data_IF_565540181307
#
_entry.id   IF_565540181307
#
_cell.length_a   1.000
_cell.length_b   1.000
_cell.length_c   1.000
_cell.angle_alpha   90.00
_cell.angle_beta   90.00
_cell.angle_gamma   90.00
#
_symmetry.space_group_name_H-M   'P 1'
#
loop_
_entity.id
_entity.type
_entity.pdbx_description
1 polymer ?
#
# COMPACT_ATOMS: atom_id res chain seq x y z
N UNK A 1 -27.73 5.75 1.00
CA UNK A 1 -26.67 5.06 0.00
C UNK A 1 -27.36 4.30 -0.62
N UNK A 2 -27.98 3.23 -1.44
CA UNK A 2 -29.05 2.69 -1.86
C UNK A 2 -28.61 1.26 -1.48
N UNK A 3 -29.71 0.67 -1.02
CA UNK A 3 -29.31 -1.31 -0.20
C UNK A 3 -29.32 -2.41 -1.82
N UNK A 4 -29.64 -1.61 -2.88
CA UNK A 4 -30.49 -2.19 -3.58
C UNK A 4 -29.16 -2.86 -4.88
N UNK A 5 -28.18 -2.39 -4.69
CA UNK A 5 -26.98 -2.42 -5.23
C UNK A 5 -25.46 -3.49 -4.68
N UNK A 6 -25.44 -3.44 -3.40
CA UNK A 6 -24.74 -4.72 -2.65
C UNK A 6 -25.72 -5.91 -2.92
N UNK A 7 -26.87 -5.68 -3.09
CA UNK A 7 -27.78 -6.98 -3.35
C UNK A 7 -27.66 -7.74 -4.78
N UNK A 8 -26.93 -7.04 -5.77
CA UNK A 8 -27.01 -7.20 -6.59
C UNK A 8 -25.50 -8.50 -6.85
N UNK A 9 -24.06 -7.80 -6.33
CA UNK A 9 -23.42 -8.62 -5.64
C UNK A 9 -23.86 -9.90 -5.13
N UNK A 10 -24.62 -10.21 -4.15
CA UNK A 10 -25.40 -11.20 -3.63
C UNK A 10 -26.30 -11.71 -4.44
N UNK A 11 -27.13 -11.53 -5.36
CA UNK A 11 -27.80 -12.27 -6.17
C UNK A 11 -26.91 -12.66 -7.59
N UNK A 12 -25.71 -12.51 -7.13
CA UNK A 12 -24.54 -13.79 -7.76
C UNK A 12 -24.65 -13.45 -9.58
N UNK A 13 -24.27 -11.77 -9.72
CA UNK A 13 -24.42 -11.44 -10.85
C UNK A 13 -22.85 -11.15 -11.48
N UNK A 14 -22.10 -10.41 -10.08
CA UNK A 14 -20.90 -9.69 -10.62
C UNK A 14 -20.16 -10.27 -9.44
N UNK A 15 -18.88 -10.30 -8.94
CA UNK A 15 -17.98 -11.12 -7.85
C UNK A 15 -16.87 -9.68 -8.18
N UNK A 16 -16.81 -8.97 -6.76
CA UNK A 16 -15.61 -7.92 -6.81
C UNK A 16 -14.71 -8.66 -6.06
N UNK A 17 -13.53 -7.99 -7.26
CA UNK A 17 -12.20 -8.48 -6.60
C UNK A 17 -11.38 -7.09 -6.12
N UNK A 18 -10.66 -7.37 -5.17
CA UNK A 18 -9.51 -6.53 -4.39
C UNK A 18 -8.46 -7.20 -4.12
N UNK A 19 -6.98 -6.21 -4.76
CA UNK A 19 -5.75 -6.81 -4.11
C UNK A 19 -5.62 -4.85 -3.53
N UNK A 20 -4.87 -5.54 -2.68
CA UNK A 20 -4.72 -4.03 -1.71
C UNK A 20 -2.97 -4.09 -1.67
N UNK A 21 -2.58 -2.74 -2.03
CA UNK A 21 -0.95 -1.72 -1.72
C UNK A 21 -1.09 -1.75 -0.60
N UNK A 22 -0.37 -2.04 0.60
CA UNK A 22 0.11 -1.09 1.82
C UNK A 22 1.43 -0.88 1.93
N UNK A 23 1.18 0.59 2.01
CA UNK A 23 2.90 0.89 2.64
C UNK A 23 2.77 1.29 3.58
N UNK A 24 4.18 1.00 5.06
CA UNK A 24 4.28 1.27 6.66
C UNK A 24 5.28 1.49 6.31
N UNK A 25 5.44 2.95 7.44
CA UNK A 25 6.67 3.62 7.57
C UNK A 25 7.12 2.05 8.74
N UNK A 26 8.22 1.78 8.65
CA UNK A 26 9.35 0.98 9.81
C UNK A 26 9.65 2.01 10.61
N UNK A 27 9.43 1.47 12.16
CA UNK A 27 9.97 2.49 12.82
C UNK A 27 11.61 2.10 13.26
N UNK A 28 12.36 2.91 13.02
CA UNK A 28 13.57 2.43 13.28
C UNK A 28 14.26 3.66 13.93
N UNK A 29 15.45 4.17 14.18
CA UNK A 29 16.21 5.58 14.50
C UNK A 29 17.12 6.15 13.34
N UNK A 30 17.35 5.58 12.29
CA UNK A 30 17.70 5.99 11.13
C UNK A 30 16.85 5.80 9.95
N UNK A 31 17.17 6.55 9.11
CA UNK A 31 16.77 6.17 7.81
C UNK A 31 17.52 5.20 6.58
N UNK A 32 16.46 4.55 5.91
CA UNK A 32 16.86 3.09 5.18
C UNK A 32 18.09 3.33 4.45
N UNK A 33 18.88 4.13 4.12
CA UNK A 33 19.72 3.86 3.59
C UNK A 33 20.94 5.10 3.61
N UNK A 34 20.91 5.68 4.74
CA UNK A 34 21.64 6.86 5.65
C UNK A 34 21.32 6.93 6.94
N UNK A 35 22.45 7.93 7.65
CA UNK A 35 22.36 7.69 9.30
C UNK A 35 21.16 9.23 9.70
N UNK A 36 20.50 10.00 9.14
CA UNK A 36 19.59 10.91 9.68
C UNK A 36 18.53 9.91 10.35
N UNK A 37 18.12 11.06 11.02
CA UNK A 37 16.52 9.95 12.03
C UNK A 37 15.38 10.35 11.37
N UNK A 38 14.97 9.62 11.41
CA UNK A 38 13.63 9.23 11.50
C UNK A 38 12.47 10.13 12.10
N UNK A 39 12.66 10.89 13.11
CA UNK A 39 11.89 11.68 13.66
C UNK A 39 11.86 12.84 13.13
N UNK A 40 11.13 13.00 11.88
CA UNK A 40 10.67 14.07 11.18
C UNK A 40 9.55 14.69 11.46
N UNK A 41 8.41 14.39 12.20
CA UNK A 41 7.02 14.70 12.47
C UNK A 41 7.34 15.79 13.19
N UNK A 42 7.20 17.36 12.94
CA UNK A 42 7.44 18.62 13.76
C UNK A 42 8.57 19.07 13.83
N UNK A 43 9.65 17.91 12.97
CA UNK A 43 11.19 19.17 12.68
C UNK A 43 10.44 20.24 11.64
N UNK A 44 11.70 21.26 12.03
CA UNK A 44 11.96 22.07 10.80
C UNK A 44 11.91 21.67 9.34
N UNK A 45 12.11 22.32 7.66
CA UNK A 45 11.86 21.89 6.62
C UNK A 45 13.59 21.60 6.44
N UNK A 46 13.96 20.28 6.41
CA UNK A 46 15.21 20.17 5.86
C UNK A 46 16.40 20.33 6.42
N UNK A 47 15.61 19.66 7.80
CA UNK A 47 16.95 19.56 8.99
C UNK A 47 17.19 17.98 9.40
N UNK A 48 16.64 17.10 8.84
CA UNK A 48 16.80 15.65 9.14
C UNK A 48 17.58 14.80 7.84
N UNK A 49 18.41 15.69 7.34
CA UNK A 49 18.91 15.52 5.99
C UNK A 49 20.11 15.25 5.58
N UNK A 50 20.82 14.35 4.59
CA UNK A 50 22.46 14.62 4.15
C UNK A 50 22.43 14.45 3.05
N UNK A 51 24.04 13.95 2.59
CA UNK A 51 24.31 14.16 0.98
C UNK A 51 23.37 12.90 0.42
N UNK A 52 23.30 11.76 0.97
CA UNK A 52 22.75 10.55 0.46
C UNK A 52 20.76 10.85 0.55
N UNK A 53 20.34 11.07 1.59
CA UNK A 53 18.68 11.22 1.56
C UNK A 53 18.52 12.88 0.67
N UNK A 54 19.68 13.42 0.12
CA UNK A 54 19.22 14.39 -0.46
C UNK A 54 19.76 14.10 -1.91
N UNK A 55 20.26 13.32 -2.18
CA UNK A 55 20.68 12.40 -4.09
C UNK A 55 21.81 13.46 -4.27
N UNK A 56 22.76 14.37 -3.50
CA UNK A 56 23.45 14.62 -4.08
C UNK A 56 24.91 14.25 -4.31
N UNK A 57 25.57 14.39 -5.99
CA UNK A 57 26.73 13.62 -6.34
C UNK A 57 27.78 12.85 -5.46
N UNK A 58 28.16 11.82 -6.04
CA UNK A 58 28.93 10.92 -5.10
C UNK A 58 28.11 10.38 -3.76
N UNK A 59 27.11 10.76 -3.47
CA UNK A 59 27.07 9.78 -2.23
C UNK A 59 26.38 8.55 -2.82
N UNK A 60 26.81 7.40 -1.37
CA UNK A 60 26.06 6.13 -1.73
C UNK A 60 24.99 5.64 -0.94
N UNK A 61 24.57 4.75 -1.03
CA UNK A 61 23.32 4.31 0.00
C UNK A 61 23.93 3.02 0.94
N UNK A 62 23.66 2.78 2.26
CA UNK A 62 23.88 2.00 3.11
C UNK A 62 22.59 1.20 3.48
N UNK A 63 22.47 0.21 3.51
CA UNK A 63 21.40 -0.68 3.74
C UNK A 63 21.36 -0.86 5.44
N UNK A 64 20.12 -0.37 6.19
CA UNK A 64 19.55 -0.33 7.33
C UNK A 64 19.38 -1.81 8.41
N UNK A 65 20.20 -2.05 8.76
CA UNK A 65 19.95 -3.78 9.33
C UNK A 65 18.67 -3.63 10.10
N UNK A 66 18.07 -2.46 11.21
CA UNK A 66 16.67 -2.98 11.67
C UNK A 66 15.89 -3.17 10.76
N UNK A 67 15.69 -2.50 9.59
CA UNK A 67 14.61 -2.24 8.71
C UNK A 67 14.63 -3.76 8.34
N UNK A 68 15.83 -3.79 7.74
CA UNK A 68 16.08 -5.63 7.71
C UNK A 68 15.22 -6.78 8.04
N UNK A 69 15.88 -6.61 9.28
CA UNK A 69 15.35 -7.18 10.43
C UNK A 69 13.35 -7.61 10.80
N UNK A 70 13.23 -5.96 11.17
CA UNK A 70 11.60 -5.83 10.74
C UNK A 70 10.87 -5.93 9.51
N UNK A 71 11.11 -5.95 8.10
CA UNK A 71 10.72 -6.25 7.44
C UNK A 71 10.40 -8.72 7.39
N UNK A 72 11.81 -9.19 7.70
CA UNK A 72 12.15 -10.35 7.50
C UNK A 72 10.98 -10.77 9.22
N UNK A 73 10.89 -10.04 10.18
CA UNK A 73 9.76 -10.39 11.02
C UNK A 73 8.18 -10.20 10.68
N UNK A 74 8.12 -8.87 9.66
CA UNK A 74 6.45 -9.15 9.12
C UNK A 74 6.84 -10.12 8.22
N UNK A 75 7.25 -10.68 7.43
CA UNK A 75 7.16 -11.66 6.42
C UNK A 75 7.06 -13.09 7.60
N UNK A 76 7.67 -13.41 8.16
CA UNK A 76 7.24 -14.93 9.30
C UNK A 76 5.58 -14.44 9.83
N UNK A 77 5.67 -13.62 10.32
CA UNK A 77 4.16 -13.41 10.85
C UNK A 77 2.97 -13.21 9.84
N UNK A 78 3.05 -13.03 8.54
CA UNK A 78 2.08 -12.95 7.57
C UNK A 78 2.53 -14.14 6.80
N UNK A 79 3.26 -15.52 7.29
CA UNK A 79 3.30 -16.62 7.11
C UNK A 79 3.89 -16.35 5.50
N UNK A 80 5.01 -15.69 5.07
CA UNK A 80 5.63 -15.65 3.92
C UNK A 80 6.79 -16.61 4.13
N UNK A 81 7.26 -16.80 2.96
CA UNK A 81 8.55 -17.70 2.41
C UNK A 81 9.60 -16.26 2.61
N UNK A 82 10.87 -16.50 3.39
CA UNK A 82 11.73 -15.08 3.24
C UNK A 82 13.01 -15.42 2.62
N UNK A 83 12.93 -14.65 1.51
CA UNK A 83 14.25 -15.01 0.42
C UNK A 83 16.12 -15.09 0.98
N UNK A 84 16.18 -15.76 0.26
CA UNK A 84 17.65 -16.38 0.87
C UNK A 84 18.40 -15.41 0.24
N UNK A 85 18.15 -15.03 -0.93
CA UNK A 85 18.69 -12.95 -1.30
C UNK A 85 17.29 -12.63 -1.96
N UNK A 86 18.07 -11.26 -1.69
CA UNK A 86 17.10 -9.82 -1.99
C UNK A 86 17.26 -8.68 -2.77
N UNK A 87 17.25 -8.70 -4.05
CA UNK A 87 18.18 -7.57 -4.29
C UNK A 87 17.08 -5.73 -4.64
N UNK A 88 17.99 -5.11 -4.03
CA UNK A 88 17.43 -3.78 -4.26
C UNK A 88 17.39 -2.98 -5.60
N UNK A 89 16.16 -2.69 -6.38
CA UNK A 89 16.42 -1.75 -7.71
C UNK A 89 16.31 -0.54 -7.93
N UNK A 90 16.13 0.02 -8.59
CA UNK A 90 16.28 1.41 -9.07
C UNK A 90 14.63 1.53 -9.88
N UNK A 91 13.74 2.16 -9.41
CA UNK A 91 12.33 2.60 -9.75
C UNK A 91 12.35 4.40 -10.51
N UNK A 92 12.69 4.14 -11.50
CA UNK A 92 12.82 5.41 -12.11
C UNK A 92 11.69 6.41 -12.48
N UNK A 93 11.45 7.13 -11.74
CA UNK A 93 10.31 8.63 -12.29
C UNK A 93 11.09 9.75 -11.68
N UNK A 94 10.63 11.14 -12.18
CA UNK A 94 10.96 12.05 -11.95
C UNK A 94 9.72 13.17 -11.06
N UNK A 95 9.93 13.29 -9.93
CA UNK A 95 9.37 14.20 -9.15
C UNK A 95 9.99 14.75 -8.13
N UNK A 96 9.37 16.23 -7.77
CA UNK A 96 10.32 17.16 -7.15
C UNK A 96 10.35 16.57 -5.52
N UNK A 97 9.86 15.49 -4.80
CA UNK A 97 10.48 15.34 -3.44
C UNK A 97 10.77 13.63 -3.65
N UNK A 98 11.36 13.34 -4.72
CA UNK A 98 12.55 12.19 -5.26
C UNK A 98 13.82 12.55 -5.80
N UNK A 99 14.69 13.10 -4.61
CA UNK A 99 15.81 13.86 -5.00
C UNK A 99 16.67 12.85 -5.95
N UNK A 100 16.80 11.58 -6.09
CA UNK A 100 17.54 10.88 -6.68
C UNK A 100 16.72 10.68 -8.07
N UNK A 101 15.60 11.14 -8.75
CA UNK A 101 15.26 10.54 -9.97
C UNK A 101 14.89 8.77 -9.98
N UNK A 102 14.92 8.20 -9.03
CA UNK A 102 14.49 7.15 -8.65
C UNK A 102 14.54 6.70 -6.89
N UNK A 103 13.45 5.83 -7.08
CA UNK A 103 12.97 5.21 -5.47
C UNK A 103 14.12 3.72 -5.39
N UNK A 104 14.93 3.73 -4.57
CA UNK A 104 14.99 2.10 -3.97
C UNK A 104 14.47 1.31 -3.38
N UNK A 105 13.84 0.64 -4.31
CA UNK A 105 13.06 -0.37 -3.84
C UNK A 105 13.25 -1.89 -3.98
N UNK A 106 12.70 -2.82 -4.47
CA UNK A 106 12.88 -4.21 -4.46
C UNK A 106 11.86 -4.57 -5.75
N UNK A 107 12.27 -4.89 -6.83
CA UNK A 107 11.26 -5.69 -7.88
C UNK A 107 11.11 -6.94 -7.96
N UNK A 108 12.17 -7.47 -9.00
CA UNK A 108 12.05 -9.06 -9.13
C UNK A 108 12.55 -10.12 -8.31
N UNK A 109 13.38 -9.70 -7.01
CA UNK A 109 13.90 -10.29 -6.13
C UNK A 109 13.18 -9.71 -4.63
N UNK A 110 11.88 -9.56 -4.07
CA UNK A 110 11.74 -9.58 -2.81
C UNK A 110 11.86 -10.30 -1.60
N UNK A 111 12.03 -9.48 -0.42
CA UNK A 111 12.54 -9.72 0.65
C UNK A 111 11.71 -11.29 1.29
N UNK A 112 10.49 -10.94 0.96
CA UNK A 112 9.31 -11.77 1.80
C UNK A 112 7.96 -12.39 0.33
N UNK A 113 7.88 -13.77 0.18
CA UNK A 113 6.72 -14.28 -0.93
C UNK A 113 5.65 -15.28 -0.73
N UNK A 114 5.06 -15.12 -0.86
CA UNK A 114 3.81 -16.32 -0.76
C UNK A 114 3.41 -16.76 0.26
N UNK A 115 2.67 -15.47 1.35
CA UNK A 115 2.19 -15.72 2.65
C UNK A 115 0.80 -15.49 2.64
N UNK A 116 0.31 -15.36 3.89
CA UNK A 116 -1.05 -15.63 3.67
C UNK A 116 -1.67 -14.77 5.18
N UNK A 117 -2.72 -14.27 5.51
CA UNK A 117 -3.16 -13.63 6.86
C UNK A 117 -4.61 -14.29 6.56
N UNK A 118 -4.79 -14.98 7.68
CA UNK A 118 -6.66 -15.26 8.11
C UNK A 118 -7.06 -14.17 9.06
N UNK A 119 -8.27 -13.73 8.16
CA UNK A 119 -8.81 -12.92 8.58
C UNK A 119 -10.47 -12.66 9.13
N UNK A 120 -10.77 -12.62 10.34
CA UNK A 120 -12.44 -13.15 10.92
C UNK A 120 -13.59 -11.98 10.30
N UNK A 121 -14.49 -12.36 10.23
CA UNK A 121 -15.34 -11.93 9.31
C UNK A 121 -16.35 -11.78 10.50
N UNK A 122 -17.53 -10.68 10.02
CA UNK A 122 -18.68 -10.32 11.23
C UNK A 122 -19.81 -11.40 11.55
N UNK A 123 -19.35 -12.67 10.44
CA UNK A 123 -20.58 -13.67 10.57
C UNK A 123 -19.86 -14.66 10.75
N UNK A 124 -19.07 -14.05 11.98
CA UNK A 124 -18.04 -15.30 12.63
C UNK A 124 -16.90 -16.39 11.61
N UNK A 125 -17.41 -16.14 10.38
CA UNK A 125 -16.38 -17.43 9.56
C UNK A 125 -15.12 -16.47 9.56
N UNK A 126 -13.79 -17.38 9.41
CA UNK A 126 -12.52 -16.80 9.21
C UNK A 126 -11.79 -17.40 7.41
N UNK A 127 -11.60 -16.11 6.28
CA UNK A 127 -11.12 -16.08 5.46
C UNK A 127 -9.22 -16.35 5.26
N UNK A 128 -8.75 -16.88 4.65
CA UNK A 128 -7.36 -16.34 4.28
C UNK A 128 -6.97 -15.97 3.13
N UNK A 129 -6.50 -14.48 3.06
CA UNK A 129 -6.25 -13.57 2.05
C UNK A 129 -4.48 -13.89 1.99
N UNK A 130 -4.26 -14.49 0.60
CA UNK A 130 -2.72 -14.41 0.29
C UNK A 130 -2.13 -13.19 0.50
N UNK A 131 -0.60 -13.25 0.63
CA UNK A 131 0.52 -12.21 0.47
C UNK A 131 1.07 -12.65 -0.27
N UNK A 132 1.06 -11.65 -1.47
CA UNK A 132 2.21 -11.86 -2.71
C UNK A 132 3.43 -11.66 -2.34
N UNK A 133 3.70 -10.55 -1.67
CA UNK A 133 5.08 -10.35 -1.72
C UNK A 133 4.90 -8.78 -0.36
N UNK A 134 5.86 -9.22 0.83
CA UNK A 134 6.61 -7.96 1.32
C UNK A 134 7.55 -7.78 1.29
N UNK A 135 8.12 -6.60 1.03
CA UNK A 135 9.19 -5.83 0.44
C UNK A 135 10.01 -4.57 1.35
N UNK A 136 11.20 -4.02 0.47
CA UNK A 136 11.83 -2.79 1.46
C UNK A 136 11.87 -1.74 0.91
N UNK A 137 11.86 -0.64 0.73
CA UNK A 137 11.85 0.84 -0.16
C UNK A 137 12.22 2.25 0.97
N UNK A 138 12.63 3.08 0.17
CA UNK A 138 12.34 4.20 1.01
C UNK A 138 11.03 4.93 0.55
N UNK A 139 10.81 5.85 1.54
CA UNK A 139 9.91 6.77 1.36
C UNK A 139 10.25 8.26 0.48
N UNK A 140 9.74 8.59 0.12
CA UNK A 140 9.70 10.11 -0.27
C UNK A 140 9.85 11.56 0.41
N UNK A 141 10.03 12.77 -0.14
CA UNK A 141 9.92 14.01 0.50
C UNK A 141 8.44 13.91 0.98
N UNK A 142 7.97 15.66 1.20
CA UNK A 142 6.77 16.04 0.91
C UNK A 142 6.43 17.39 0.17
N UNK A 143 5.68 17.50 -0.83
CA UNK A 143 5.68 18.62 -1.17
C UNK A 143 4.26 19.49 -0.36
N UNK A 144 4.30 20.78 -0.23
CA UNK A 144 3.26 21.58 0.39
C UNK A 144 2.85 22.83 -0.66
N UNK A 145 1.78 22.84 -1.73
CA UNK A 145 1.52 23.60 -2.24
C UNK A 145 1.39 24.86 -1.44
N UNK A 146 1.78 26.51 -2.36
CA UNK A 146 0.89 27.72 -1.80
C UNK A 146 1.06 28.52 -2.91
N UNK A 147 -0.26 29.18 -2.63
CA UNK A 147 -0.29 29.86 -4.33
C UNK A 147 0.36 28.98 -5.41
N UNK A 148 1.08 29.96 -5.88
CA UNK A 148 1.45 29.40 -7.18
C UNK A 148 2.79 28.43 -7.29
N UNK A 149 3.47 28.11 -6.24
CA UNK A 149 4.73 27.43 -6.32
C UNK A 149 4.37 26.47 -4.90
N UNK A 150 5.52 25.23 -5.10
CA UNK A 150 5.36 24.13 -4.38
C UNK A 150 6.82 24.28 -3.83
N UNK A 151 7.01 23.85 -2.21
CA UNK A 151 8.01 23.94 -1.22
C UNK A 151 8.01 22.16 -0.88
N UNK A 152 9.70 22.12 -0.92
CA UNK A 152 9.67 20.45 -0.86
C UNK A 152 10.27 20.60 0.33
N UNK A 153 10.02 19.67 1.26
CA UNK A 153 10.81 18.97 2.69
C UNK A 153 11.20 17.84 2.00
N UNK A 154 12.53 17.50 2.35
CA UNK A 154 13.41 16.13 2.19
C UNK A 154 13.25 15.50 3.59
N UNK A 155 12.46 16.03 5.01
CA UNK A 155 13.07 15.40 5.69
C UNK A 155 12.40 14.03 6.04
N UNK A 156 11.25 13.40 5.63
CA UNK A 156 10.92 12.03 5.16
C UNK A 156 11.60 11.39 4.00
N UNK A 157 12.08 11.90 2.85
CA UNK A 157 13.04 11.25 2.21
C UNK A 157 14.00 10.31 2.33
N UNK A 158 13.66 9.05 2.63
CA UNK A 158 14.73 8.14 2.70
C UNK A 158 14.33 7.70 3.77
N UNK A 159 13.72 7.69 4.43
CA UNK A 159 12.74 6.94 5.75
C UNK A 159 12.24 5.12 5.12
N UNK A 160 12.71 4.28 6.14
CA UNK A 160 12.13 2.94 5.25
C UNK A 160 10.95 2.83 5.10
N UNK A 161 10.55 2.07 4.24
CA UNK A 161 8.86 1.90 4.31
C UNK A 161 9.10 0.12 4.03
N UNK A 162 8.01 -0.65 4.49
CA UNK A 162 7.62 -1.78 3.75
C UNK A 162 6.32 -1.90 3.33
N UNK A 163 6.24 -2.27 1.68
CA UNK A 163 5.38 -2.31 0.65
C UNK A 163 5.04 -4.03 0.81
N UNK A 164 3.54 -3.93 1.12
CA UNK A 164 2.80 -5.27 1.55
C UNK A 164 2.18 -4.97 0.36
N UNK A 165 1.85 -6.49 -0.58
CA UNK A 165 0.88 -6.59 -1.47
C UNK A 165 -0.08 -7.51 -1.46
N UNK A 166 -1.30 -7.59 -1.69
CA UNK A 166 -2.13 -8.99 -1.11
C UNK A 166 -2.33 -9.30 -2.32
N UNK A 167 -2.44 -10.22 -2.27
CA UNK A 167 -3.14 -11.21 -3.62
C UNK A 167 -4.26 -10.08 -4.32
N UNK A 168 -5.44 -10.96 -4.90
CA UNK A 168 -6.41 -10.50 -5.59
C UNK A 168 -7.85 -11.36 -4.85
N UNK A 169 -7.93 -11.45 -3.46
CA UNK A 169 -8.58 -12.28 -3.00
C UNK A 169 -9.17 -11.89 -2.03
N UNK A 170 -9.96 -10.27 -1.53
CA UNK A 170 -10.24 -9.71 -1.30
C UNK A 170 -12.07 -9.64 -2.35
N UNK A 171 -13.19 -10.18 -1.74
CA UNK A 171 -13.80 -9.77 -2.70
C UNK A 171 -15.41 -9.39 -1.51
N UNK A 172 -15.21 -8.19 -0.45
CA UNK A 172 -16.48 -7.50 -0.07
C UNK A 172 -15.10 -6.43 0.57
N UNK A 173 -15.96 -4.99 0.98
CA UNK A 173 -15.87 -3.79 1.83
C UNK A 173 -15.50 -4.57 2.83
N UNK A 174 -15.82 -5.46 3.72
CA UNK A 174 -15.71 -5.42 4.96
C UNK A 174 -14.61 -6.70 5.06
N UNK A 175 -13.94 -7.33 4.25
CA UNK A 175 -12.83 -8.53 4.00
C UNK A 175 -11.47 -7.21 4.31
N UNK A 176 -12.39 -6.40 3.19
CA UNK A 176 -10.82 -5.16 3.09
C UNK A 176 -10.78 -4.62 4.25
N UNK A 177 -11.72 -4.20 5.36
CA UNK A 177 -11.61 -3.65 6.54
C UNK A 177 -10.97 -4.82 7.29
N UNK A 178 -11.40 -5.73 7.71
CA UNK A 178 -11.08 -6.96 8.40
C UNK A 178 -9.48 -7.10 8.06
N UNK A 179 -8.97 -7.22 6.81
CA UNK A 179 -7.87 -7.33 6.28
C UNK A 179 -6.88 -6.12 6.56
N UNK A 180 -7.26 -4.97 6.75
CA UNK A 180 -6.49 -3.49 6.81
C UNK A 180 -6.19 -3.77 8.55
N UNK A 181 -7.21 -3.82 9.19
CA UNK A 181 -7.20 -4.06 10.74
C UNK A 181 -6.61 -5.36 11.34
N UNK A 182 -6.59 -6.33 10.84
CA UNK A 182 -5.95 -7.61 11.35
C UNK A 182 -4.23 -6.94 11.10
N UNK A 183 -3.85 -6.63 9.63
CA UNK A 183 -2.23 -6.37 9.17
C UNK A 183 -2.23 -5.06 9.99
N UNK A 184 -2.91 -3.73 10.64
CA UNK A 184 -2.59 -3.06 11.35
C UNK A 184 -1.75 -4.01 13.20
N UNK A 185 -3.00 -4.79 13.09
CA UNK A 185 -2.73 -4.94 14.49
C UNK A 185 -1.54 -6.13 14.95
N UNK A 186 -1.41 -6.97 13.64
CA UNK A 186 0.00 -7.87 13.53
C UNK A 186 1.62 -6.90 13.74
N UNK A 187 1.35 -5.67 12.42
CA UNK A 187 2.70 -4.74 12.44
C UNK A 187 2.66 -3.95 13.90
N UNK A 188 2.19 -3.80 14.60
CA UNK A 188 1.75 -2.72 16.28
C UNK A 188 2.32 -4.16 16.71
N UNK A 189 1.95 -4.98 16.68
CA UNK A 189 2.24 -5.98 17.80
C UNK A 189 3.94 -6.43 17.91
N UNK A 190 4.41 -6.50 16.95
CA UNK A 190 5.48 -6.77 16.25
C UNK A 190 6.65 -5.60 16.98
N UNK A 191 6.24 -4.10 16.46
CA UNK A 191 6.62 -3.13 17.36
C UNK A 191 7.34 -2.60 15.80
N UNK A 192 6.79 -3.15 14.75
CA UNK A 192 7.44 -2.68 13.64
C UNK A 192 6.72 -1.33 12.78
N UNK A 193 5.60 -0.83 13.86
CA UNK A 193 5.18 0.17 12.65
C UNK A 193 4.05 0.35 14.11
N UNK A 194 3.91 1.85 13.90
CA UNK A 194 3.19 2.48 14.89
C UNK A 194 1.14 2.42 14.81
N UNK A 195 1.20 2.07 13.60
CA UNK A 195 -0.72 2.15 13.05
C UNK A 195 -0.79 3.51 12.93
N UNK A 196 -0.60 4.66 13.03
CA UNK A 196 -0.97 5.82 12.97
C UNK A 196 -1.31 6.18 11.47
N UNK A 197 -2.49 6.37 11.13
CA UNK A 197 -3.03 6.53 9.79
C UNK A 197 -2.79 8.12 9.80
N UNK A 198 -3.55 8.65 10.52
CA UNK A 198 -3.24 10.47 10.49
C UNK A 198 -1.70 10.87 10.57
N UNK A 199 -0.94 10.21 10.96
CA UNK A 199 0.60 10.39 10.83
C UNK A 199 0.90 10.17 9.54
N UNK A 200 0.59 9.72 8.30
CA UNK A 200 0.93 8.58 7.00
C UNK A 200 1.84 7.58 7.70
N UNK A 201 1.83 6.34 8.56
CA UNK A 201 2.33 5.73 9.31
C UNK A 201 2.25 4.52 8.04
N UNK A 202 0.59 4.20 7.88
CA UNK A 202 0.68 3.08 7.27
C UNK A 202 -0.70 4.03 6.36
N UNK A 203 -0.50 3.53 4.69
CA UNK A 203 -0.94 4.00 3.52
C UNK A 203 -1.52 2.80 2.89
N UNK A 204 -2.82 3.04 2.56
CA UNK A 204 -3.69 2.09 1.49
C UNK A 204 -3.71 2.19 0.17
N UNK A 205 -3.91 1.77 -0.52
CA UNK A 205 -4.25 1.69 -2.11
C UNK A 205 -4.82 0.33 -2.50
N UNK A 206 -6.18 0.58 -2.68
CA UNK A 206 -6.77 -0.91 -3.09
C UNK A 206 -7.16 -0.70 -4.60
N UNK A 207 -6.93 -1.96 -5.27
CA UNK A 207 -6.69 -2.12 -6.50
C UNK A 207 -8.02 -3.13 -7.13
N UNK A 208 -9.24 -2.25 -7.44
CA UNK A 208 -10.24 -2.95 -7.55
C UNK A 208 -10.91 -2.84 -8.89
N UNK A 209 -11.35 -4.07 -9.38
CA UNK A 209 -12.41 -4.77 -10.64
C UNK A 209 -13.24 -5.30 -9.88
N UNK A 210 -14.80 -5.34 -11.06
CA UNK A 210 -15.57 -6.32 -10.78
C UNK A 210 -15.41 -7.10 -11.98
N UNK A 211 -16.01 -8.65 -12.21
CA UNK A 211 -16.17 -9.32 -13.06
C UNK A 211 -17.47 -10.17 -13.15
N UNK A 212 -17.80 -10.75 -14.36
CA UNK A 212 -19.21 -11.08 -14.84
C UNK A 212 -18.91 -12.70 -13.97
N UNK A 213 -19.75 -13.60 -13.38
CA UNK A 213 -19.49 -15.20 -13.20
C UNK A 213 -18.88 -15.73 -14.81
N UNK A 214 -19.07 -15.52 -15.37
CA UNK A 214 -18.78 -16.54 -16.83
C UNK A 214 -17.17 -15.88 -16.88
N UNK A 215 -16.94 -14.21 -16.83
CA UNK A 215 -15.33 -14.17 -16.97
C UNK A 215 -14.86 -14.60 -15.59
N UNK A 216 -15.40 -15.26 -14.35
CA UNK A 216 -14.91 -15.88 -13.32
C UNK A 216 -14.70 -16.97 -13.47
N UNK A 217 -15.97 -17.41 -14.48
CA UNK A 217 -15.62 -19.10 -14.88
C UNK A 217 -14.80 -19.42 -15.53
N UNK A 218 -14.12 -18.81 -16.25
CA UNK A 218 -13.03 -19.04 -17.62
C UNK A 218 -11.43 -17.89 -16.55
N UNK A 219 -11.26 -17.45 -15.38
CA UNK A 219 -10.20 -17.43 -14.83
C UNK A 219 -10.14 -15.78 -14.91
N UNK A 220 -10.74 -15.37 -15.80
CA UNK A 220 -10.65 -13.78 -16.26
C UNK A 220 -10.87 -12.77 -15.58
N UNK A 221 -10.21 -11.62 -15.38
CA UNK A 221 -10.36 -10.69 -13.91
C UNK A 221 -11.03 -9.57 -15.19
N UNK A 222 -11.65 -8.13 -14.74
CA UNK A 222 -12.36 -7.29 -14.81
C UNK A 222 -10.84 -6.49 -15.00
N UNK A 223 -11.26 -5.04 -15.65
CA UNK A 223 -10.63 -3.94 -15.82
C UNK A 223 -10.20 -3.62 -14.34
N UNK A 224 -9.02 -3.24 -14.20
CA UNK A 224 -8.53 -2.47 -12.86
C UNK A 224 -8.57 -1.11 -12.79
N UNK A 225 -9.36 -0.56 -11.45
CA UNK A 225 -9.23 0.74 -11.49
C UNK A 225 -8.71 0.58 -9.59
N UNK A 226 -7.02 1.69 -10.13
CA UNK A 226 -6.85 1.81 -8.11
C UNK A 226 -7.01 3.15 -7.87
N UNK A 227 -7.52 3.29 -6.32
CA UNK A 227 -7.83 4.50 -5.81
C UNK A 227 -6.53 5.13 -4.71
N UNK A 228 -6.58 6.02 -4.86
CA UNK A 228 -4.99 6.54 -4.21
C UNK A 228 -5.45 7.43 -2.71
N UNK A 229 -4.74 7.85 -2.16
CA UNK A 229 -4.81 9.14 -1.22
C UNK A 229 -5.86 8.77 -0.37
N UNK A 230 -5.68 7.47 0.12
CA UNK A 230 -7.04 6.84 1.07
C UNK A 230 -6.21 6.98 2.58
N UNK A 231 -6.79 7.63 3.55
CA UNK A 231 -5.88 8.22 4.89
C UNK A 231 -6.86 7.79 6.24
N UNK A 232 -8.07 6.87 5.63
CA UNK A 232 -8.67 5.69 6.89
C UNK A 232 -9.28 4.58 6.17
N UNK A 233 -8.97 3.51 7.26
CA UNK A 233 -9.45 2.66 6.98
C UNK A 233 -11.40 2.53 6.67
N UNK A 234 -11.81 3.23 7.36
CA UNK A 234 -13.23 3.17 6.72
C UNK A 234 -13.50 4.33 5.19
N UNK A 235 -12.53 5.13 4.71
CA UNK A 235 -12.21 5.29 3.65
C UNK A 235 -11.85 4.52 2.59
N UNK A 236 -11.50 3.58 3.04
CA UNK A 236 -10.78 2.06 2.29
C UNK A 236 -11.95 1.30 1.78
N UNK A 237 -12.62 1.21 2.87
CA UNK A 237 -14.22 0.32 2.59
C UNK A 237 -15.29 1.30 2.06
N UNK A 238 -15.40 2.75 2.34
CA UNK A 238 -16.39 3.22 1.72
C UNK A 238 -16.03 3.31 -0.46
N UNK A 239 -14.57 3.73 -0.36
CA UNK A 239 -14.21 4.12 -1.82
C UNK A 239 -14.23 2.30 -2.37
N UNK A 240 -14.02 1.48 -1.75
CA UNK A 240 -14.18 -0.12 -2.68
C UNK A 240 -15.96 -0.52 -3.03
N UNK A 241 -16.47 0.01 -2.23
CA UNK A 241 -18.24 0.05 -1.85
C UNK A 241 -18.96 0.56 -3.57
N UNK A 242 -18.23 2.17 -2.57
CA UNK A 242 -18.47 3.18 -4.57
C UNK A 242 -17.87 2.88 -5.64
N UNK A 243 -16.31 2.52 -5.85
CA UNK A 243 -15.94 2.34 -7.02
C UNK A 243 -16.75 0.41 -7.47
N UNK A 244 -17.10 -0.50 -6.62
CA UNK A 244 -17.88 -1.56 -7.22
C UNK A 244 -19.06 -1.18 -7.75
N UNK A 245 -19.93 -0.19 -7.31
CA UNK A 245 -20.98 0.12 -7.67
C UNK A 245 -21.15 0.94 -8.81
N UNK A 246 -20.07 1.76 -8.98
CA UNK A 246 -19.62 2.46 -9.98
C UNK A 246 -19.32 1.41 -11.31
N UNK A 247 -18.45 0.40 -11.14
CA UNK A 247 -18.00 -0.27 -11.91
C UNK A 247 -19.14 -0.73 -12.41
N UNK A 248 -20.29 -1.93 -11.88
CA UNK A 248 -21.24 -2.18 -12.32
C UNK A 248 -22.49 -1.42 -13.12
N UNK A 249 -22.59 -0.27 -12.69
CA UNK A 249 -23.50 0.48 -13.19
C UNK A 249 -22.78 0.80 -14.80
N UNK A 250 -21.59 0.90 -14.93
CA UNK A 250 -21.13 1.28 -15.96
C UNK A 250 -21.61 0.33 -17.03
N UNK A 251 -20.91 -1.04 -16.77
CA UNK A 251 -21.29 -2.55 -17.55
C UNK A 251 -22.61 -2.62 -17.58
N UNK A 252 -23.53 -2.87 -16.86
CA UNK A 252 -24.86 -2.44 -17.03
C UNK A 252 -25.38 -1.47 -18.15
N UNK A 253 -25.14 -0.37 -18.13
CA UNK A 253 -25.39 0.58 -19.36
C UNK A 253 -24.91 0.45 -20.35
N UNK A 254 -24.15 -1.13 -20.30
CA UNK A 254 -23.24 -1.50 -21.86
C UNK A 254 -21.80 -0.72 -22.23
N UNK A 255 -21.45 -0.18 -21.30
CA UNK A 255 -20.36 0.73 -20.99
C UNK A 255 -18.81 0.08 -21.12
N UNK A 256 -18.01 0.63 -21.28
CA UNK A 256 -16.64 -0.17 -20.35
C UNK A 256 -16.22 0.60 -19.30
N UNK A 257 -15.42 -0.45 -18.77
CA UNK A 257 -14.43 0.08 -17.44
C UNK A 257 -13.51 0.68 -18.05
N UNK A 258 -12.87 1.92 -17.81
CA UNK A 258 -11.47 2.29 -17.79
C UNK A 258 -10.21 2.09 -16.93
N UNK A 259 -8.85 1.48 -17.50
CA UNK A 259 -8.22 1.48 -16.40
C UNK A 259 -7.33 2.73 -16.37
N UNK A 260 -8.06 3.32 -15.12
CA UNK A 260 -7.63 4.84 -14.27
C UNK A 260 -7.10 4.64 -12.58
N UNK A 261 -6.12 5.49 -12.57
CA UNK A 261 -5.94 5.63 -11.20
C UNK A 261 -6.91 6.86 -10.65
N UNK A 262 -7.75 7.16 -9.51
CA UNK A 262 -8.42 7.75 -9.27
C UNK A 262 -8.31 8.20 -7.84
N UNK A 263 -8.58 9.56 -7.43
CA UNK A 263 -8.62 9.99 -6.02
C UNK A 263 -9.80 9.81 -4.86
N UNK A 264 -9.54 9.76 -4.00
CA UNK A 264 -10.75 9.41 -3.17
C UNK A 264 -10.98 10.91 -2.41
N UNK A 265 -12.24 11.08 -2.87
CA UNK A 265 -13.13 12.73 -1.94
C UNK A 265 -13.62 11.94 -0.92
N UNK A 266 -13.61 12.47 0.24
CA UNK A 266 -14.76 12.23 1.43
C UNK A 266 -15.73 13.00 1.82
#
# INVERSE_FOLDING_TARGET
MDSTRSKIVEAGKYELVVGMEVHAQVLTKSKMFCQCETDYAGAPPNTRVCPICLGLPGALPVINRAALEATMKTGLALNCSIADTAVFARKNYTYPDLPKGYQITQFEFPSCLNGWLAVDLPDGTTKRIGIRRAHLEEDTGRTVHDGAYSYVDLNRAGVPLMEIVSEAEINSPDEAYAYLTKLRSILRYLGVNSGDMEKGALRCEPNISVRTLEQKARGEYGTKVEVKNLNSFRAVRAAIAFEMDRQIEVIENGGVVEQVNMGWDE
#
